data_IF_726066419618
#
_entry.id   IF_726066419618
#
_cell.length_a   1.000
_cell.length_b   1.000
_cell.length_c   1.000
_cell.angle_alpha   90.00
_cell.angle_beta   90.00
_cell.angle_gamma   90.00
#
_symmetry.space_group_name_H-M   'P 1'
#
loop_
_entity.id
_entity.type
_entity.pdbx_description
1 polymer ?
#
# COMPACT_ATOMS: atom_id res chain seq x y z
N UNK A 1 13.99 -11.74 -3.87
CA UNK A 1 15.11 -11.15 -5.37
C UNK A 1 16.34 -11.20 -4.97
N UNK A 2 17.50 -10.93 -4.12
CA UNK A 2 18.86 -10.84 -4.00
C UNK A 2 19.33 -12.26 -4.38
N UNK A 3 18.29 -13.83 -4.69
CA UNK A 3 18.69 -15.07 -5.13
C UNK A 3 19.24 -14.86 -6.59
N UNK A 4 18.64 -13.64 -7.44
CA UNK A 4 18.84 -13.51 -8.26
C UNK A 4 19.41 -12.97 -9.09
N UNK A 5 19.75 -11.61 -8.73
CA UNK A 5 20.26 -10.07 -8.90
C UNK A 5 21.29 -9.58 -7.84
N UNK A 6 22.03 -9.02 -7.94
CA UNK A 6 23.01 -8.22 -6.67
C UNK A 6 22.24 -6.94 -6.66
N UNK A 7 21.95 -7.03 -5.26
CA UNK A 7 21.47 -5.81 -4.70
C UNK A 7 21.60 -4.44 -4.78
N UNK A 8 22.79 -4.24 -5.59
CA UNK A 8 23.19 -3.19 -6.05
C UNK A 8 22.56 -2.52 -7.17
N UNK A 9 22.10 -3.89 -7.91
CA UNK A 9 21.37 -3.91 -9.28
C UNK A 9 19.92 -3.26 -9.73
N UNK A 10 19.41 -3.70 -7.98
CA UNK A 10 17.86 -3.63 -7.98
C UNK A 10 18.05 -2.58 -7.05
N UNK A 11 16.93 -1.58 -8.12
CA UNK A 11 16.30 -0.23 -7.42
C UNK A 11 14.79 -0.59 -6.99
N UNK A 12 14.58 -0.45 -5.31
CA UNK A 12 13.84 -0.30 -4.93
C UNK A 12 12.82 1.10 -4.79
N UNK A 13 11.77 1.48 -4.51
CA UNK A 13 11.45 2.31 -3.64
C UNK A 13 9.33 2.62 -3.65
N UNK A 14 9.03 3.79 -3.25
CA UNK A 14 7.35 3.86 -3.48
C UNK A 14 7.29 5.20 -3.95
N UNK A 15 6.17 5.51 -4.22
CA UNK A 15 5.26 6.50 -4.46
C UNK A 15 3.95 6.90 -4.71
N UNK A 16 4.05 8.38 -3.97
CA UNK A 16 2.17 8.49 -3.54
C UNK A 16 1.72 9.73 -4.45
N UNK A 17 2.36 10.02 -5.73
CA UNK A 17 1.79 10.46 -6.97
C UNK A 17 0.13 9.68 -7.18
N UNK A 18 -1.16 11.03 -7.08
CA UNK A 18 -2.37 10.41 -7.47
C UNK A 18 -2.40 10.43 -8.68
N UNK A 19 -2.85 9.40 -9.00
CA UNK A 19 -2.72 9.25 -10.70
C UNK A 19 -4.15 8.09 -11.17
N UNK A 20 -5.22 8.84 -11.91
CA UNK A 20 -6.21 8.38 -12.03
C UNK A 20 -6.07 8.14 -13.41
N UNK A 21 -6.63 6.63 -13.94
CA UNK A 21 -6.78 6.91 -15.42
C UNK A 21 -8.64 6.81 -15.77
N UNK A 22 -8.52 8.38 -16.32
CA UNK A 22 -10.01 8.76 -16.64
C UNK A 22 -10.16 8.25 -17.74
N UNK A 23 -9.58 8.39 -19.01
CA UNK A 23 -10.09 7.53 -20.74
C UNK A 23 -8.92 6.89 -20.84
N UNK A 24 -8.80 6.12 -22.03
CA UNK A 24 -7.67 5.22 -22.64
C UNK A 24 -6.67 6.67 -23.17
N UNK A 25 -5.82 6.30 -22.38
CA UNK A 25 -4.51 7.40 -22.64
C UNK A 25 -4.63 8.66 -21.57
N UNK A 26 -5.53 9.18 -20.89
CA UNK A 26 -5.69 10.35 -20.15
C UNK A 26 -5.75 9.76 -18.95
N UNK A 27 -4.47 10.57 -18.41
CA UNK A 27 -4.45 10.45 -16.67
C UNK A 27 -4.76 11.98 -16.53
N UNK A 28 -5.60 11.69 -15.24
CA UNK A 28 -5.65 12.97 -14.55
C UNK A 28 -4.83 12.68 -12.42
N UNK A 29 -4.15 13.85 -12.76
CA UNK A 29 -2.98 13.58 -11.25
C UNK A 29 -3.29 15.50 -10.67
N UNK A 30 -3.09 15.27 -9.33
CA UNK A 30 -3.13 16.46 -9.04
C UNK A 30 -1.76 16.91 -8.81
N UNK A 31 -0.68 16.33 -9.59
CA UNK A 31 0.95 17.07 -9.57
C UNK A 31 1.50 16.98 -8.30
N UNK A 32 1.10 16.64 -7.18
CA UNK A 32 2.22 16.70 -6.10
C UNK A 32 2.43 15.37 -5.50
N UNK A 33 3.27 14.90 -5.13
CA UNK A 33 3.72 13.99 -4.52
C UNK A 33 5.44 13.38 -4.79
N UNK A 34 5.82 12.44 -3.76
CA UNK A 34 7.14 12.36 -3.52
C UNK A 34 7.49 10.70 -4.32
N UNK A 35 8.95 10.81 -5.11
CA UNK A 35 9.12 9.19 -4.90
C UNK A 35 10.31 9.04 -4.71
N UNK A 36 10.24 8.11 -3.46
CA UNK A 36 11.35 7.93 -2.80
C UNK A 36 12.27 6.33 -2.79
N UNK A 37 13.51 6.25 -3.37
CA UNK A 37 14.22 5.50 -4.19
C UNK A 37 15.38 4.93 -3.75
N UNK A 38 15.98 3.73 -3.64
CA UNK A 38 17.66 3.53 -3.36
C UNK A 38 17.25 2.20 -3.89
N UNK A 39 19.23 1.81 -3.83
CA UNK A 39 19.41 0.68 -4.27
C UNK A 39 18.68 -0.98 -3.02
N UNK A 40 18.34 -2.20 -3.30
CA UNK A 40 18.28 -3.31 -2.33
C UNK A 40 18.88 -3.01 -1.67
N UNK A 41 20.38 -2.52 -1.56
CA UNK A 41 22.05 -2.69 -0.55
C UNK A 41 21.66 -1.44 0.22
N UNK A 42 21.07 -0.28 0.08
CA UNK A 42 20.70 0.62 0.54
C UNK A 42 22.51 1.70 -0.34
N UNK A 43 23.27 1.08 -1.14
CA UNK A 43 24.29 2.17 -2.24
C UNK A 43 23.60 3.04 -3.25
N UNK A 44 24.40 4.51 -3.05
CA UNK A 44 24.02 4.77 -3.88
C UNK A 44 25.31 4.94 -5.21
N UNK A 45 24.72 3.65 -5.66
CA UNK A 45 25.42 3.34 -7.48
C UNK A 45 25.47 4.66 -8.22
N UNK A 46 25.61 4.94 -9.61
CA UNK A 46 25.75 5.59 -10.60
C UNK A 46 24.73 5.01 -11.53
N UNK A 47 23.94 4.30 -11.51
CA UNK A 47 22.90 3.55 -11.57
C UNK A 47 21.36 4.34 -11.11
N UNK A 48 21.66 4.33 -9.81
CA UNK A 48 20.65 4.90 -9.26
C UNK A 48 20.39 6.68 -9.35
N UNK A 49 21.93 6.93 -9.24
CA UNK A 49 22.09 8.41 -9.79
C UNK A 49 21.34 9.09 -11.16
N UNK A 50 22.11 8.10 -12.13
CA UNK A 50 21.31 8.35 -13.20
C UNK A 50 19.78 8.30 -13.52
N UNK A 51 19.13 6.93 -12.75
CA UNK A 51 17.93 6.84 -12.71
C UNK A 51 17.27 8.68 -11.93
N UNK A 52 17.31 8.79 -10.82
CA UNK A 52 17.26 10.21 -10.35
C UNK A 52 17.09 11.16 -10.82
N UNK A 53 18.60 11.59 -11.84
CA UNK A 53 18.18 12.86 -13.71
C UNK A 53 17.10 12.56 -13.84
N UNK A 54 17.31 11.31 -14.14
CA UNK A 54 15.92 11.01 -15.15
C UNK A 54 14.41 11.47 -14.73
N UNK A 55 14.28 11.14 -13.38
CA UNK A 55 13.15 11.14 -12.56
C UNK A 55 12.84 12.61 -12.00
N UNK A 56 13.88 13.67 -12.03
CA UNK A 56 13.44 15.14 -11.50
C UNK A 56 13.63 15.63 -12.52
N UNK A 57 14.16 15.38 -14.08
CA UNK A 57 13.74 15.98 -15.49
C UNK A 57 12.32 15.87 -15.44
N UNK A 58 11.89 14.55 -15.46
CA UNK A 58 9.74 14.49 -15.52
C UNK A 58 9.64 14.70 -14.15
N UNK A 59 9.80 15.74 -13.38
CA UNK A 59 8.78 16.36 -12.35
C UNK A 59 8.22 15.19 -11.12
N UNK A 60 8.99 14.19 -11.15
CA UNK A 60 8.23 13.24 -10.20
C UNK A 60 9.21 12.97 -8.82
N UNK A 61 9.45 15.06 -8.65
CA UNK A 61 9.91 14.73 -7.11
C UNK A 61 11.00 14.12 -7.06
N UNK A 62 11.98 13.59 -7.34
CA UNK A 62 12.90 11.76 -6.62
C UNK A 62 13.60 12.27 -4.98
N UNK A 63 13.49 10.99 -4.20
CA UNK A 63 14.23 11.08 -3.56
C UNK A 63 15.42 9.86 -3.04
N UNK A 64 16.35 9.94 -3.18
CA UNK A 64 17.22 9.42 -2.65
C UNK A 64 17.02 9.10 -0.99
N UNK A 65 16.77 7.73 -0.21
CA UNK A 65 16.99 8.03 1.33
C UNK A 65 17.24 6.28 1.24
N UNK A 66 18.01 6.01 2.37
CA UNK A 66 18.56 4.99 3.27
C UNK A 66 17.51 4.35 3.53
N UNK A 67 16.43 5.14 4.20
CA UNK A 67 15.38 4.41 4.91
C UNK A 67 14.07 4.17 4.23
N UNK A 68 14.63 3.44 2.34
CA UNK A 68 13.78 2.72 1.60
C UNK A 68 12.72 2.04 2.10
N UNK A 69 13.31 1.11 2.52
CA UNK A 69 12.32 -0.29 3.41
C UNK A 69 11.47 0.58 4.72
N UNK A 70 11.71 1.26 4.87
CA UNK A 70 10.98 2.17 6.23
C UNK A 70 9.45 2.56 4.91
N UNK A 71 10.11 3.42 4.28
CA UNK A 71 9.04 3.97 3.57
C UNK A 71 7.99 3.07 2.90
N UNK A 72 8.92 1.99 2.34
CA UNK A 72 7.88 1.06 2.32
C UNK A 72 7.03 0.16 3.01
N UNK A 73 7.53 -0.25 3.91
CA UNK A 73 6.60 -0.93 4.97
C UNK A 73 4.98 0.32 5.96
N UNK A 74 5.82 1.72 5.76
CA UNK A 74 4.88 2.77 5.94
C UNK A 74 3.70 2.34 4.68
N UNK A 75 4.34 2.61 3.57
CA UNK A 75 2.97 2.60 2.66
C UNK A 75 1.96 1.24 2.55
N UNK A 76 2.89 -0.17 2.78
CA UNK A 76 2.45 -1.35 2.67
C UNK A 76 1.46 -1.07 4.17
N UNK A 77 1.56 -0.61 5.25
CA UNK A 77 0.35 -0.35 6.21
C UNK A 77 -0.72 0.24 5.91
N UNK A 78 0.04 1.23 5.48
CA UNK A 78 -1.57 2.23 4.92
C UNK A 78 -2.44 1.57 4.43
N UNK A 79 -1.84 1.48 2.50
CA UNK A 79 -2.82 -0.12 2.23
C UNK A 79 -3.06 -1.05 2.34
N UNK A 80 -2.47 -1.66 3.60
CA UNK A 80 -3.00 -3.05 4.10
C UNK A 80 -4.49 -2.94 5.08
N UNK A 81 -4.39 -1.12 5.73
CA UNK A 81 -5.19 -1.07 6.08
C UNK A 81 -6.65 -0.46 5.12
N UNK A 82 -6.21 0.63 4.32
CA UNK A 82 -7.53 1.22 3.57
C UNK A 82 -8.04 0.85 2.39
N UNK A 83 -7.44 -0.05 1.86
CA UNK A 83 -7.45 -0.77 0.58
C UNK A 83 -8.51 -1.88 0.91
N UNK A 84 -8.30 -2.77 2.01
CA UNK A 84 -8.63 -3.39 2.12
C UNK A 84 -10.05 -3.82 2.75
N UNK A 85 -9.95 -2.73 3.48
CA UNK A 85 -11.12 -2.45 4.50
C UNK A 85 -12.42 -1.97 3.49
N UNK A 86 -12.02 -1.00 2.68
CA UNK A 86 -12.87 -0.06 1.56
C UNK A 86 -13.25 -1.58 0.65
N UNK A 87 -12.07 -2.00 0.30
CA UNK A 87 -12.65 -3.35 -0.88
C UNK A 87 -14.04 -4.41 -0.03
N UNK A 88 -13.41 -4.82 1.56
CA UNK A 88 -14.20 -5.65 2.07
C UNK A 88 -15.77 -5.01 2.10
N UNK A 89 -15.99 -3.98 2.40
CA UNK A 89 -16.94 -3.27 3.27
C UNK A 89 -17.70 -2.67 1.44
N UNK A 90 -17.23 -2.86 1.08
CA UNK A 90 -17.79 -1.29 -0.53
C UNK A 90 -17.88 -0.17 -0.30
N UNK A 91 -17.43 0.26 0.99
CA UNK A 91 -17.45 1.88 1.41
C UNK A 91 -16.38 2.23 1.01
N UNK A 92 -16.71 3.84 -0.09
CA UNK A 92 -15.27 4.95 0.42
C UNK A 92 -14.84 4.73 1.54
N UNK A 93 -13.72 5.47 1.68
CA UNK A 93 -13.02 5.58 2.98
C UNK A 93 -13.64 6.49 4.14
N UNK A 94 -14.14 7.41 3.73
CA UNK A 94 -14.82 8.63 4.56
C UNK A 94 -16.07 8.32 5.89
N UNK A 95 -16.65 7.24 4.95
CA UNK A 95 -17.56 6.35 5.29
C UNK A 95 -17.65 5.45 6.80
N UNK A 96 -16.33 4.63 6.36
CA UNK A 96 -15.98 3.81 7.11
C UNK A 96 -15.18 4.94 8.53
N UNK A 97 -14.57 5.60 8.26
CA UNK A 97 -13.77 7.19 9.29
C UNK A 97 -14.96 7.58 10.02
N UNK A 98 -16.39 7.68 9.71
CA UNK A 98 -17.97 7.99 10.68
C UNK A 98 -17.88 7.09 11.45
N UNK A 99 -17.12 5.54 11.56
CA UNK A 99 -17.57 4.55 12.66
C UNK A 99 -16.88 4.25 13.68
N UNK A 100 -17.00 4.21 14.61
CA UNK A 100 -15.92 3.94 15.76
C UNK A 100 -15.22 2.21 15.45
N UNK A 101 -15.97 1.22 14.79
CA UNK A 101 -15.21 0.10 14.21
C UNK A 101 -14.39 0.07 13.18
N UNK A 102 -14.77 1.09 12.08
CA UNK A 102 -13.97 1.25 10.92
C UNK A 102 -12.47 2.06 11.32
N UNK A 103 -12.78 3.44 12.01
CA UNK A 103 -11.47 3.54 12.69
C UNK A 103 -10.45 2.59 13.24
N UNK A 104 -10.97 2.15 14.63
CA UNK A 104 -10.31 0.59 15.34
C UNK A 104 -9.74 -0.23 14.61
N UNK A 105 -9.92 -0.87 13.27
CA UNK A 105 -10.32 -1.77 12.20
C UNK A 105 -8.67 -1.13 11.93
N UNK A 106 -8.96 -0.04 11.62
CA UNK A 106 -7.65 0.70 10.03
C UNK A 106 -6.16 0.65 11.17
N UNK A 107 -6.88 1.23 12.51
CA UNK A 107 -5.31 1.27 13.27
C UNK A 107 -5.16 -0.12 13.65
N UNK A 108 -5.57 -0.78 13.81
CA UNK A 108 -5.24 -2.40 14.37
C UNK A 108 -4.45 -3.26 12.95
N UNK A 109 -5.26 -3.04 11.86
CA UNK A 109 -4.09 -3.69 10.52
C UNK A 109 -2.94 -2.50 10.60
N UNK A 110 -2.81 -1.26 10.73
CA UNK A 110 -1.93 -0.21 10.54
C UNK A 110 -0.91 -1.01 11.85
N UNK A 111 -0.82 -1.48 13.21
CA UNK A 111 -0.61 -2.15 14.06
C UNK A 111 0.04 -3.57 14.15
N UNK A 112 -0.32 -4.25 13.19
CA UNK A 112 -0.30 -5.42 12.89
C UNK A 112 0.73 -5.31 11.40
N UNK A 113 1.02 -4.58 10.69
CA UNK A 113 1.80 -4.63 9.44
C UNK A 113 2.97 -3.83 10.32
N UNK A 114 3.27 -2.73 11.10
CA UNK A 114 4.09 -2.22 11.83
C UNK A 114 4.90 -3.08 13.14
N UNK A 115 4.16 -3.86 13.61
CA UNK A 115 4.48 -5.17 13.70
C UNK A 115 5.74 -5.90 13.31
N UNK A 116 5.17 -6.32 12.33
CA UNK A 116 6.18 -7.52 11.31
C UNK A 116 7.10 -6.76 10.72
N UNK A 117 7.04 -4.96 10.30
CA UNK A 117 8.21 -3.90 9.79
C UNK A 117 9.22 -4.18 10.73
N UNK A 118 8.82 -4.20 12.43
CA UNK A 118 9.84 -3.98 13.48
C UNK A 118 10.55 -5.55 13.65
N UNK A 119 9.39 -6.44 13.79
CA UNK A 119 10.60 -7.96 13.76
C UNK A 119 11.28 -7.87 12.40
N UNK A 120 11.38 -7.32 11.44
CA UNK A 120 12.08 -7.39 10.45
C UNK A 120 13.32 -6.64 10.85
N UNK A 121 13.45 -6.05 11.81
CA UNK A 121 14.28 -4.72 11.89
C UNK A 121 14.15 -3.45 11.38
N UNK A 122 13.33 -3.16 10.82
CA UNK A 122 12.53 -2.06 10.12
C UNK A 122 12.02 -1.13 10.97
N UNK A 123 12.96 0.18 10.65
CA UNK A 123 12.05 1.48 11.77
C UNK A 123 10.78 1.80 11.42
N UNK A 124 10.24 1.20 10.89
CA UNK A 124 8.63 1.80 10.56
C UNK A 124 7.73 2.28 11.83
N UNK A 125 7.51 4.05 11.18
CA UNK A 125 6.94 4.75 12.13
C UNK A 125 5.05 4.92 11.94
N UNK A 126 5.05 3.89 12.86
CA UNK A 126 3.14 4.16 13.16
C UNK A 126 2.48 5.11 13.00
N UNK A 127 3.24 5.54 13.69
CA UNK A 127 2.78 6.88 14.35
C UNK A 127 2.43 7.84 13.12
N UNK A 128 3.30 8.68 12.21
CA UNK A 128 2.90 8.43 11.43
C UNK A 128 1.77 7.97 9.88
N UNK A 129 2.01 6.78 10.18
CA UNK A 129 0.85 5.96 9.20
C UNK A 129 -0.11 6.35 9.75
N UNK A 130 -0.87 6.34 11.45
CA UNK A 130 -2.09 6.47 11.80
C UNK A 130 -2.73 7.56 11.72
N UNK A 131 -1.83 8.98 11.17
CA UNK A 131 -1.94 10.32 11.15
C UNK A 131 -1.88 10.01 9.97
N UNK A 132 -1.77 10.01 8.74
CA UNK A 132 -2.25 9.55 7.26
C UNK A 132 -3.55 9.17 7.17
N UNK A 133 -3.17 8.12 7.74
CA UNK A 133 -4.87 6.80 7.44
C UNK A 133 -5.99 7.96 8.57
N UNK A 134 -5.58 8.58 9.45
CA UNK A 134 -7.13 9.52 10.48
C UNK A 134 -7.56 10.56 9.37
N UNK A 135 -6.63 11.37 9.24
CA UNK A 135 -6.34 12.31 8.00
C UNK A 135 -7.32 11.99 6.42
N UNK A 136 -7.01 10.62 5.90
CA UNK A 136 -7.60 10.68 4.74
C UNK A 136 -8.99 10.31 4.85
N UNK A 137 -9.39 9.22 5.93
CA UNK A 137 -10.59 9.14 6.31
C UNK A 137 -11.58 9.94 7.14
N UNK A 138 -11.26 11.11 7.23
CA UNK A 138 -11.30 11.92 7.61
C UNK A 138 -11.64 13.48 6.52
N UNK A 139 -11.01 13.86 6.36
CA UNK A 139 -10.54 14.54 5.07
C UNK A 139 -11.07 14.12 3.66
N UNK A 140 -10.73 13.04 2.64
CA UNK A 140 -10.70 12.56 1.44
C UNK A 140 -12.25 11.49 1.62
N UNK A 141 -13.39 11.96 2.33
CA UNK A 141 -14.47 11.27 2.25
C UNK A 141 -14.90 10.22 0.93
N UNK A 142 -15.13 10.90 -0.17
CA UNK A 142 -15.66 10.34 -0.65
C UNK A 142 -14.53 9.31 -1.74
N UNK A 143 -13.23 9.59 -1.38
CA UNK A 143 -12.01 8.57 -1.61
C UNK A 143 -11.92 7.16 -2.19
N UNK A 144 -12.15 6.13 -3.26
CA UNK A 144 -12.27 5.03 -3.37
C UNK A 144 -10.86 4.33 -3.67
N UNK A 145 -9.96 4.29 -2.76
CA UNK A 145 -8.94 3.36 -3.24
C UNK A 145 -9.06 2.38 -4.42
N UNK A 146 -7.39 2.06 -5.23
CA UNK A 146 -7.54 1.71 -6.04
C UNK A 146 -7.97 -0.10 -6.24
N UNK A 147 -7.63 -0.92 -5.05
CA UNK A 147 -8.87 -1.95 -4.99
C UNK A 147 -10.09 -2.05 -4.23
N UNK A 148 -10.47 -1.21 -3.96
CA UNK A 148 -12.30 -0.67 -4.09
C UNK A 148 -12.72 -1.23 -5.34
N UNK A 149 -11.83 0.16 -6.03
CA UNK A 149 -12.09 0.05 -7.69
C UNK A 149 -12.12 -1.63 -8.49
N UNK A 150 -11.40 -1.88 -7.82
CA UNK A 150 -10.55 -3.33 -8.65
C UNK A 150 -12.16 -4.14 -8.45
N UNK A 151 -12.11 -4.34 -6.94
CA UNK A 151 -13.52 -5.29 -6.66
C UNK A 151 -14.63 -4.80 -7.21
N UNK A 152 -15.51 -3.62 -7.48
CA UNK A 152 -16.19 -3.19 -7.91
C UNK A 152 -16.42 -3.54 -9.66
N UNK A 153 -15.12 -3.22 -10.14
CA UNK A 153 -14.99 -3.75 -11.65
C UNK A 153 -14.63 -5.35 -11.69
N UNK A 154 -14.78 -5.69 -10.83
CA UNK A 154 -15.43 -7.61 -10.92
C UNK A 154 -13.08 -7.77 -11.62
N UNK A 155 -12.42 -7.13 -11.02
CA UNK A 155 -10.94 -7.65 -11.28
C UNK A 155 -10.30 -7.87 -10.48
N UNK A 156 -8.83 -8.37 -10.60
CA UNK A 156 -7.88 -9.18 -9.61
C UNK A 156 -7.39 -7.97 -9.11
N UNK A 157 -7.41 -8.49 -7.32
CA UNK A 157 -6.67 -6.85 -6.91
C UNK A 157 -5.21 -7.77 -6.29
N UNK A 158 -4.60 -6.47 -5.66
CA UNK A 158 -3.18 -6.34 -5.34
C UNK A 158 -3.33 -7.38 -3.63
N UNK A 159 -4.39 -8.06 -3.11
CA UNK A 159 -4.61 -8.25 -1.76
C UNK A 159 -3.60 -9.62 -1.47
N UNK A 160 -3.32 -10.17 -2.49
CA UNK A 160 -1.87 -10.87 -2.58
C UNK A 160 -0.95 -10.58 -2.39
N UNK A 161 -0.22 -9.92 -2.59
CA UNK A 161 0.43 -8.83 -2.74
C UNK A 161 0.91 -7.49 -1.70
N UNK A 162 0.03 -7.27 -0.47
CA UNK A 162 -0.31 -6.70 0.00
C UNK A 162 -0.37 -7.18 1.21
N UNK A 163 -2.29 -7.56 1.67
CA UNK A 163 -1.90 -8.19 3.23
C UNK A 163 -1.55 -9.65 3.00
N UNK A 164 -1.48 -10.35 1.57
CA UNK A 164 -1.16 -11.38 1.53
C UNK A 164 0.38 -11.90 1.76
N UNK A 165 1.18 -10.76 1.59
CA UNK A 165 2.57 -11.03 1.89
C UNK A 165 2.70 -10.52 3.51
N UNK A 166 2.13 -9.79 3.94
CA UNK A 166 2.39 -9.42 5.33
C UNK A 166 2.08 -10.53 6.04
N UNK A 167 1.15 -11.29 5.62
CA UNK A 167 0.33 -12.90 6.90
C UNK A 167 1.99 -13.58 6.46
N UNK A 168 2.22 -13.94 5.28
CA UNK A 168 3.28 -14.28 4.55
C UNK A 168 4.42 -14.55 5.74
N UNK A 169 4.96 -13.21 6.09
CA UNK A 169 5.95 -12.82 6.79
C UNK A 169 6.09 -12.68 7.84
N UNK A 170 4.72 -12.46 8.34
CA UNK A 170 4.29 -12.55 10.21
C UNK A 170 4.28 -13.57 10.28
N UNK A 171 3.76 -14.87 9.05
CA UNK A 171 4.21 -16.31 9.92
C UNK A 171 5.31 -16.70 9.86
N UNK A 172 6.43 -15.97 9.16
CA UNK A 172 7.91 -16.75 9.25
C UNK A 172 8.20 -15.67 10.33
N UNK A 173 7.66 -15.23 11.08
CA UNK A 173 8.57 -14.22 12.09
C UNK A 173 7.79 -14.39 13.29
N UNK A 174 7.05 -15.18 13.54
CA UNK A 174 5.98 -15.89 14.49
C UNK A 174 5.00 -14.40 15.29
N UNK A 175 5.29 -13.26 14.22
CA UNK A 175 4.33 -12.15 14.63
C UNK A 175 2.65 -12.28 14.02
N UNK A 176 1.84 -12.28 15.24
CA UNK A 176 0.41 -12.31 15.33
C UNK A 176 -0.59 -11.33 14.31
N UNK A 177 -1.27 -11.26 13.42
CA UNK A 177 -1.54 -10.57 12.44
C UNK A 177 -3.00 -11.52 12.02
N UNK A 178 -4.17 -11.09 13.14
CA UNK A 178 -5.12 -11.71 12.92
C UNK A 178 -6.49 -11.01 12.03
N UNK A 179 -6.57 -9.95 11.95
CA UNK A 179 -7.19 -8.72 11.18
C UNK A 179 -6.92 -8.65 9.84
N UNK A 180 -5.44 -8.20 9.33
CA UNK A 180 -4.79 -8.86 7.94
C UNK A 180 -5.49 -10.02 7.57
N UNK A 181 -4.91 -11.93 8.03
CA UNK A 181 -5.30 -12.40 7.65
C UNK A 181 -6.86 -12.42 7.27
N UNK A 182 -7.48 -12.07 8.24
CA UNK A 182 -9.34 -12.16 7.88
C UNK A 182 -9.65 -11.55 6.37
N UNK A 183 -9.09 -10.26 6.34
CA UNK A 183 -8.78 -9.61 5.17
C UNK A 183 -8.36 -9.78 4.11
N UNK A 184 -7.28 -10.49 4.53
CA UNK A 184 -6.90 -11.05 2.93
C UNK A 184 -7.93 -12.37 2.53
N UNK A 185 -8.23 -13.14 3.26
CA UNK A 185 -8.97 -14.10 2.65
C UNK A 185 -10.57 -13.83 2.56
N UNK A 186 -11.19 -12.55 3.16
CA UNK A 186 -12.17 -12.07 2.64
C UNK A 186 -12.30 -11.73 1.19
N UNK A 187 -11.20 -10.90 0.64
CA UNK A 187 -11.27 -9.97 -0.56
C UNK A 187 -10.48 -10.72 -1.37
N UNK A 188 -9.82 -12.13 -0.78
CA UNK A 188 -9.77 -13.83 -1.82
C UNK A 188 -11.09 -13.98 -2.36
N UNK A 189 -11.93 -14.36 -1.04
CA UNK A 189 -13.09 -14.85 -1.70
C UNK A 189 -13.66 -14.20 -2.75
N UNK A 190 -13.87 -12.66 -2.19
CA UNK A 190 -14.34 -12.02 -3.40
C UNK A 190 -13.87 -12.23 -4.66
N UNK A 191 -12.95 -11.77 -5.10
CA UNK A 191 -12.12 -11.73 -6.23
C UNK A 191 -12.53 -13.05 -6.86
N UNK A 192 -12.46 -14.63 -6.29
CA UNK A 192 -12.23 -15.85 -6.91
C UNK A 192 -14.07 -16.31 -7.04
N UNK A 193 -15.08 -15.54 -6.66
CA UNK A 193 -16.47 -15.47 -6.76
C UNK A 193 -17.11 -14.49 -7.76
N UNK A 194 -16.26 -13.91 -8.19
CA UNK A 194 -16.64 -12.64 -9.00
C UNK A 194 -17.88 -12.95 -10.06
N UNK A 195 -18.07 -14.10 -10.75
CA UNK A 195 -18.72 -14.85 -11.73
C UNK A 195 -20.28 -15.64 -10.79
N UNK A 196 -20.52 -15.27 -9.78
CA UNK A 196 -21.76 -16.56 -8.96
C UNK A 196 -22.30 -15.00 -8.05
N UNK A 197 -21.49 -13.84 -7.91
CA UNK A 197 -22.29 -12.86 -7.58
C UNK A 197 -24.02 -12.72 -8.52
N UNK A 198 -24.75 -12.69 -7.69
CA UNK A 198 -26.43 -12.31 -7.97
C UNK A 198 -26.66 -11.26 -7.93
N UNK A 199 -25.83 -10.28 -7.14
CA UNK A 199 -26.23 -8.53 -7.16
C UNK A 199 -25.57 -7.85 -7.64
N UNK A 200 -25.83 -7.20 -8.41
CA UNK A 200 -25.50 -5.65 -8.91
C UNK A 200 -24.62 -4.45 -7.90
N UNK A 201 -23.57 -4.14 -7.57
CA UNK A 201 -22.92 -3.52 -6.52
C UNK A 201 -23.74 -2.13 -7.10
#
# INVERSE_FOLDING_TARGET
MGEYADPDRIIIGTTNFPSDLVDNGVISTSGAGVTRMMTASGTVTSAVRELFEIFETAELNPELTPDVFQAIWEKVAFNAALNTLTAATLLPQGYLGQTKEGMELAHTIVDEVISVARAKGIQADGGHVHENVDMLMTEHFDHCPSMFQDVLKGRQTEVAFINGAVVHEAQALGVPVPVCKVLYQLVSIFQQTYPHRKYTL
#
